data_IF_002572234163
#
_entry.id   IF_002572234163
#
_cell.length_a   1.000
_cell.length_b   1.000
_cell.length_c   1.000
_cell.angle_alpha   90.00
_cell.angle_beta   90.00
_cell.angle_gamma   90.00
#
_symmetry.space_group_name_H-M   'P 1'
#
loop_
_entity.id
_entity.type
_entity.pdbx_description
1 polymer ?
#
# COMPACT_ATOMS: atom_id res chain seq x y z
N UNK A 1 -8.24 6.30 -0.10
CA UNK A 1 -7.92 4.69 -0.24
C UNK A 1 -7.10 4.12 1.02
N UNK A 2 -7.06 3.09 1.01
CA UNK A 2 -6.80 2.21 2.35
C UNK A 2 -5.61 1.34 2.00
N UNK A 3 -4.58 0.89 2.80
CA UNK A 3 -3.82 0.55 2.91
C UNK A 3 -3.99 -1.30 3.96
N UNK A 4 -3.83 -2.04 3.41
CA UNK A 4 -3.82 -3.05 4.29
C UNK A 4 -2.95 -3.55 4.31
N UNK A 5 -1.92 -3.96 5.63
CA UNK A 5 -1.35 -4.33 5.86
C UNK A 5 -1.36 -6.16 6.80
N UNK A 6 -0.13 -6.83 6.43
CA UNK A 6 0.25 -8.23 6.68
C UNK A 6 1.68 -8.69 6.90
N UNK A 7 1.41 -9.65 7.62
CA UNK A 7 2.68 -10.38 7.78
C UNK A 7 3.75 -9.78 8.88
N UNK A 8 4.69 -10.09 9.17
CA UNK A 8 6.09 -10.22 9.55
C UNK A 8 6.83 -8.73 9.57
N UNK A 9 6.44 -7.12 10.34
CA UNK A 9 6.66 -6.57 10.31
C UNK A 9 8.10 -5.96 10.72
N UNK A 10 8.70 -7.25 10.95
CA UNK A 10 10.52 -6.97 10.94
C UNK A 10 11.26 -7.30 9.62
N UNK A 11 10.36 -7.72 9.20
CA UNK A 11 10.40 -7.79 7.05
C UNK A 11 10.66 -6.61 6.34
N UNK A 12 11.48 -6.27 5.09
CA UNK A 12 11.47 -5.51 4.71
C UNK A 12 10.21 -5.19 3.79
N UNK A 13 9.64 -4.05 3.30
CA UNK A 13 8.01 -3.35 3.37
C UNK A 13 8.29 -3.65 1.80
N UNK A 14 7.08 -4.55 1.22
CA UNK A 14 6.51 -4.19 -0.14
C UNK A 14 4.78 -3.56 -0.10
N UNK A 15 4.99 -2.89 -1.10
CA UNK A 15 3.70 -2.43 -1.59
C UNK A 15 3.08 -2.73 -2.79
N UNK A 16 2.02 -3.38 -2.59
CA UNK A 16 1.29 -4.01 -4.15
C UNK A 16 0.25 -2.89 -4.11
N UNK A 17 0.17 -2.65 -5.64
CA UNK A 17 -0.63 -1.64 -6.02
C UNK A 17 -1.77 -2.55 -7.48
N UNK A 18 -2.87 -2.56 -6.61
CA UNK A 18 -4.08 -3.45 -8.26
C UNK A 18 -3.81 -2.41 -9.49
N UNK A 19 -3.75 -3.23 -10.48
CA UNK A 19 -3.98 -2.71 -12.00
C UNK A 19 -5.36 -1.44 -11.58
N UNK A 20 -5.75 -1.31 -12.98
CA UNK A 20 -7.10 -0.33 -13.53
C UNK A 20 -8.23 -1.38 -12.86
N UNK A 21 -9.44 -1.05 -12.44
CA UNK A 21 -10.33 -1.91 -11.92
C UNK A 21 -10.08 -3.08 -11.49
N UNK A 22 -9.39 -2.94 -10.70
CA UNK A 22 -8.88 -4.27 -9.74
C UNK A 22 -8.85 -4.03 -8.58
N UNK A 23 -9.54 -5.49 -7.59
CA UNK A 23 -9.52 -5.37 -6.46
C UNK A 23 -8.30 -5.35 -5.15
N UNK A 24 -7.97 -4.61 -4.09
CA UNK A 24 -6.98 -5.35 -3.77
C UNK A 24 -6.85 -6.64 -3.57
N UNK A 25 -7.75 -7.77 -3.47
CA UNK A 25 -7.87 -8.61 -3.17
C UNK A 25 -7.62 -9.65 -4.21
N UNK A 26 -7.24 -8.99 -5.12
CA UNK A 26 -6.69 -10.02 -6.64
C UNK A 26 -5.83 -10.58 -5.97
N UNK A 27 -4.36 -9.48 -5.01
CA UNK A 27 -3.17 -10.04 -4.31
C UNK A 27 -3.28 -11.43 -3.41
N UNK A 28 -4.65 -12.16 -3.36
CA UNK A 28 -4.36 -12.73 -1.92
C UNK A 28 -3.68 -14.39 -2.24
N UNK A 29 -4.24 -14.70 -3.51
CA UNK A 29 -3.51 -15.72 -4.34
C UNK A 29 -1.69 -15.67 -4.12
N UNK A 30 -1.29 -14.37 -3.58
CA UNK A 30 0.51 -14.95 -3.66
C UNK A 30 0.91 -14.25 -2.61
N UNK A 31 -0.15 -13.59 -1.31
CA UNK A 31 0.44 -13.03 -0.15
C UNK A 31 0.81 -14.04 0.71
N UNK A 32 0.70 -15.36 0.61
CA UNK A 32 1.45 -16.57 1.43
C UNK A 32 2.85 -16.43 1.49
N UNK A 33 2.81 -16.66 -0.34
CA UNK A 33 4.34 -16.57 -0.46
C UNK A 33 5.25 -15.61 -0.21
N UNK A 34 4.67 -14.25 -0.71
CA UNK A 34 5.08 -13.00 0.03
C UNK A 34 5.49 -12.78 1.32
N UNK A 35 4.97 -13.07 2.02
CA UNK A 35 4.88 -13.27 3.86
C UNK A 35 6.30 -13.87 4.42
N UNK A 36 6.69 -14.79 3.15
CA UNK A 36 8.29 -15.72 3.39
C UNK A 36 9.03 -14.31 3.58
N UNK A 37 8.85 -13.39 2.92
CA UNK A 37 10.12 -12.36 2.53
C UNK A 37 10.29 -10.84 3.26
N UNK A 38 8.69 -10.71 2.84
CA UNK A 38 8.13 -9.40 3.19
C UNK A 38 6.81 -9.10 3.99
N UNK A 39 7.23 -8.21 5.06
CA UNK A 39 5.91 -7.34 5.70
C UNK A 39 5.56 -6.48 4.06
N UNK A 40 3.90 -7.33 4.05
CA UNK A 40 2.89 -6.30 2.68
C UNK A 40 1.98 -5.22 3.05
N UNK A 41 2.24 -4.39 2.31
CA UNK A 41 0.81 -3.88 2.56
C UNK A 41 0.35 -3.53 0.71
N UNK A 42 -1.18 -3.96 1.21
CA UNK A 42 -1.74 -3.76 -0.28
C UNK A 42 -2.81 -2.78 -0.49
N UNK A 43 -2.62 -1.89 -1.35
CA UNK A 43 -3.54 -0.90 -1.39
C UNK A 43 -5.01 -0.56 -2.25
N UNK A 44 -6.07 -0.34 -1.70
CA UNK A 44 -6.88 -0.28 -2.39
C UNK A 44 -7.45 1.19 -2.59
N UNK A 45 -7.62 1.57 -3.92
CA UNK A 45 -8.06 2.63 -4.39
C UNK A 45 -9.52 3.09 -3.73
N UNK A 46 -9.66 4.62 -3.51
CA UNK A 46 -10.83 5.13 -3.26
C UNK A 46 -12.07 4.69 -4.59
N UNK A 47 -13.44 3.90 -3.96
CA UNK A 47 -14.51 3.42 -4.78
C UNK A 47 -13.76 2.18 -5.58
N UNK A 48 -13.10 1.57 -4.70
CA UNK A 48 -12.97 0.27 -4.75
C UNK A 48 -12.48 -0.77 -3.94
N UNK A 49 -13.02 -0.03 -2.62
CA UNK A 49 -12.83 -0.53 -1.30
C UNK A 49 -14.43 -1.07 -1.12
N UNK A 50 -14.55 -2.61 -1.19
CA UNK A 50 -15.69 -3.27 -0.37
C UNK A 50 -16.50 -2.48 1.23
N UNK A 51 -15.88 -1.55 2.13
CA UNK A 51 -16.46 -1.85 3.02
C UNK A 51 -16.54 0.05 2.95
N UNK A 52 -16.69 0.82 1.84
CA UNK A 52 -16.63 2.12 2.00
C UNK A 52 -17.80 2.59 1.35
N UNK A 53 -18.60 2.87 2.72
CA UNK A 53 -19.86 3.82 2.56
C UNK A 53 -20.31 4.60 1.11
N UNK A 54 -19.54 4.85 0.60
CA UNK A 54 -19.69 6.11 -0.43
C UNK A 54 -19.12 5.95 -1.59
N UNK A 55 -19.28 4.85 -2.52
CA UNK A 55 -18.54 4.27 -3.76
C UNK A 55 -17.81 5.26 -4.78
N UNK A 56 -18.32 6.11 -5.06
CA UNK A 56 -18.21 7.83 -5.95
C UNK A 56 -17.72 9.01 -5.46
N UNK A 57 -16.32 8.73 -4.91
CA UNK A 57 -15.54 10.07 -5.12
C UNK A 57 -14.56 9.81 -5.57
N UNK A 58 -14.13 9.60 -6.89
CA UNK A 58 -13.08 9.36 -7.83
C UNK A 58 -12.32 10.48 -7.70
N UNK A 59 -11.97 11.16 -6.69
CA UNK A 59 -11.13 12.57 -6.78
C UNK A 59 -9.96 12.22 -6.27
N UNK A 60 -9.36 12.38 -8.06
CA UNK A 60 -8.05 12.04 -8.39
C UNK A 60 -6.38 12.96 -7.06
N UNK A 61 -6.36 12.11 -6.51
CA UNK A 61 -5.02 12.73 -5.42
C UNK A 61 -4.58 11.38 -5.03
N UNK A 62 -4.67 10.19 -5.64
CA UNK A 62 -3.87 8.92 -5.26
C UNK A 62 -2.43 9.27 -5.18
N UNK A 63 -2.09 9.49 -6.01
CA UNK A 63 -0.48 9.69 -5.91
C UNK A 63 -0.09 10.61 -4.88
N UNK A 64 -0.59 11.39 -4.34
CA UNK A 64 0.10 12.31 -3.05
C UNK A 64 0.04 11.43 -2.09
N UNK A 65 -1.25 10.84 -1.79
CA UNK A 65 -1.85 9.99 -0.43
C UNK A 65 -0.58 8.77 -0.36
N UNK A 66 -0.40 7.85 -1.52
CA UNK A 66 0.21 6.94 -1.81
C UNK A 66 1.66 7.48 -1.63
N UNK A 67 2.04 8.42 -1.99
CA UNK A 67 3.58 9.11 -1.63
C UNK A 67 4.17 9.47 0.20
N UNK A 68 2.81 9.99 0.76
CA UNK A 68 3.09 10.54 2.31
C UNK A 68 2.85 9.05 2.82
N UNK A 69 2.12 8.02 2.16
CA UNK A 69 2.59 6.63 3.13
C UNK A 69 3.78 6.00 3.13
N UNK A 70 4.18 6.00 1.81
CA UNK A 70 5.41 5.28 1.37
C UNK A 70 6.42 6.25 2.70
N UNK A 71 6.51 7.52 2.65
CA UNK A 71 7.64 8.35 3.40
C UNK A 71 7.31 8.15 5.10
N UNK A 72 6.06 7.93 5.26
CA UNK A 72 5.55 7.34 6.67
C UNK A 72 5.94 6.31 7.46
N UNK A 73 5.77 5.06 5.96
CA UNK A 73 6.69 3.54 6.26
C UNK A 73 7.79 3.76 6.43
N UNK A 74 8.76 4.50 5.77
CA UNK A 74 10.29 4.90 5.46
C UNK A 74 10.32 5.33 7.23
N UNK A 75 9.84 5.94 7.89
CA UNK A 75 10.21 6.82 9.22
C UNK A 75 10.15 6.00 10.55
N UNK A 76 8.94 5.44 10.21
CA UNK A 76 8.56 4.17 11.28
C UNK A 76 9.60 3.23 11.38
N UNK A 77 10.21 3.12 9.97
CA UNK A 77 11.36 1.38 10.17
C UNK A 77 12.38 1.87 10.52
N UNK A 78 12.57 3.46 10.99
CA UNK A 78 13.90 3.23 11.48
C UNK A 78 15.31 4.38 10.29
N UNK A 79 14.69 4.53 9.27
CA UNK A 79 15.39 4.88 8.15
C UNK A 79 15.38 6.29 7.97
N UNK A 80 16.01 7.06 8.25
CA UNK A 80 15.87 8.56 7.52
C UNK A 80 16.28 9.26 6.39
N UNK A 81 15.80 10.06 5.59
CA UNK A 81 15.71 10.07 4.14
C UNK A 81 17.29 10.79 4.20
N UNK A 82 17.89 9.79 3.48
CA UNK A 82 19.51 10.61 3.04
C UNK A 82 19.01 11.49 1.37
N UNK A 83 19.14 12.84 1.64
CA UNK A 83 19.03 13.92 0.66
C UNK A 83 19.70 13.15 -0.61
N UNK A 84 19.62 12.56 -1.33
CA UNK A 84 20.00 12.29 -3.14
C UNK A 84 19.35 13.95 -3.64
N UNK A 85 20.12 14.73 -3.88
CA UNK A 85 19.77 15.97 -4.71
C UNK A 85 20.51 15.42 -5.93
N UNK A 86 20.46 15.48 -6.67
CA UNK A 86 20.87 15.55 -8.16
C UNK A 86 19.81 16.43 -9.21
#
# INVERSE_FOLDING_TARGET
MKFYESGDSSKPVIFLFPGTCCLYSSFDHVLDGLHSYFYTVTVSYDGFNPNEKNPRVLRNKDGKKIRKEILYLFQKSGHSETQHAA
#
